data_IF_889042954843
#
_entry.id   IF_889042954843
#
_cell.length_a   1.000
_cell.length_b   1.000
_cell.length_c   1.000
_cell.angle_alpha   90.00
_cell.angle_beta   90.00
_cell.angle_gamma   90.00
#
_symmetry.space_group_name_H-M   'P 1'
#
loop_
_entity.id
_entity.type
_entity.pdbx_description
1 polymer ?
#
# COMPACT_ATOMS: atom_id res chain seq x y z
N UNK A 1 42.63 -75.33 -3.26
CA UNK A 1 41.41 -75.29 -4.73
C UNK A 1 40.54 -73.93 -5.00
N UNK A 2 41.21 -72.71 -5.35
CA UNK A 2 40.76 -71.69 -6.12
C UNK A 2 42.25 -70.96 -6.86
N UNK A 3 43.05 -71.70 -7.24
CA UNK A 3 44.66 -71.40 -7.84
C UNK A 3 44.29 -71.66 -9.11
N UNK A 4 43.56 -72.71 -9.26
CA UNK A 4 43.77 -72.95 -10.91
C UNK A 4 43.04 -72.41 -11.70
N UNK A 5 41.49 -71.61 -11.74
CA UNK A 5 41.26 -71.29 -12.93
C UNK A 5 41.79 -69.63 -13.33
N UNK A 6 43.04 -69.34 -13.32
CA UNK A 6 44.09 -68.06 -13.82
C UNK A 6 44.44 -69.01 -15.13
N UNK A 7 44.52 -70.04 -15.13
CA UNK A 7 45.60 -70.76 -16.36
C UNK A 7 44.64 -71.18 -17.97
N UNK A 8 43.33 -70.99 -18.06
CA UNK A 8 41.95 -71.23 -18.94
C UNK A 8 41.91 -69.74 -19.65
N UNK A 9 42.43 -68.67 -19.37
CA UNK A 9 41.82 -67.53 -20.05
C UNK A 9 42.93 -66.88 -20.73
N UNK A 10 44.12 -67.75 -21.17
CA UNK A 10 45.45 -67.24 -21.40
C UNK A 10 46.01 -67.85 -22.88
N UNK A 11 44.99 -68.79 -23.20
CA UNK A 11 45.43 -69.96 -24.41
C UNK A 11 44.26 -69.76 -25.41
N UNK A 12 43.87 -68.04 -26.20
CA UNK A 12 42.91 -68.08 -27.24
C UNK A 12 44.06 -67.07 -27.72
N UNK A 13 45.24 -67.11 -28.47
CA UNK A 13 46.12 -66.37 -28.89
C UNK A 13 45.61 -65.79 -30.53
N UNK A 14 44.95 -65.25 -30.72
CA UNK A 14 46.35 -64.58 -31.83
C UNK A 14 45.87 -64.99 -33.33
N UNK A 15 44.76 -64.06 -34.02
CA UNK A 15 44.25 -64.00 -35.45
C UNK A 15 44.78 -62.90 -36.06
N UNK A 16 45.80 -62.68 -36.39
CA UNK A 16 46.31 -61.35 -37.70
C UNK A 16 45.67 -61.28 -38.60
N UNK A 17 45.85 -60.12 -39.16
CA UNK A 17 45.67 -59.45 -40.48
C UNK A 17 44.14 -58.74 -40.88
N UNK A 18 43.84 -57.68 -41.33
CA UNK A 18 44.98 -56.61 -42.01
C UNK A 18 43.99 -55.38 -42.32
N UNK A 19 44.39 -54.29 -42.79
CA UNK A 19 44.14 -52.79 -42.65
C UNK A 19 42.80 -52.66 -44.08
N UNK A 20 41.62 -52.32 -43.65
CA UNK A 20 40.37 -52.04 -44.83
C UNK A 20 40.72 -50.49 -44.82
N UNK A 21 40.45 -50.60 -46.80
CA UNK A 21 40.72 -49.19 -47.00
C UNK A 21 39.94 -48.26 -47.49
N UNK A 22 40.02 -46.71 -47.37
CA UNK A 22 39.42 -45.97 -47.53
C UNK A 22 38.47 -45.99 -48.62
N UNK A 23 37.20 -45.43 -48.46
CA UNK A 23 36.52 -45.42 -49.94
C UNK A 23 36.40 -44.28 -50.85
N UNK A 24 36.75 -44.20 -52.19
CA UNK A 24 37.16 -43.21 -52.94
C UNK A 24 36.31 -41.55 -53.13
N UNK A 25 37.46 -40.71 -53.12
CA UNK A 25 36.31 -39.75 -53.48
C UNK A 25 35.57 -39.66 -55.20
N UNK A 26 34.59 -39.06 -55.45
CA UNK A 26 34.19 -38.94 -56.22
C UNK A 26 33.42 -37.50 -57.02
N UNK A 27 34.24 -37.21 -58.26
CA UNK A 27 34.67 -35.68 -58.71
C UNK A 27 32.91 -34.88 -59.18
N UNK A 28 33.06 -33.67 -59.06
CA UNK A 28 31.90 -32.32 -59.89
C UNK A 28 31.79 -33.08 -60.70
N UNK A 29 30.23 -32.51 -61.07
CA UNK A 29 31.20 -31.11 -62.45
C UNK A 29 29.61 -29.99 -62.00
N UNK A 30 30.32 -28.68 -62.40
CA UNK A 30 29.94 -27.58 -62.90
C UNK A 30 28.80 -26.77 -62.75
N UNK A 31 28.59 -25.87 -62.76
CA UNK A 31 28.27 -24.66 -63.96
C UNK A 31 28.34 -23.28 -62.70
N UNK A 32 28.54 -22.71 -63.27
CA UNK A 32 28.53 -21.07 -63.19
C UNK A 32 27.02 -20.11 -62.35
N UNK A 33 27.29 -19.15 -61.97
CA UNK A 33 28.09 -17.82 -62.53
C UNK A 33 27.91 -16.52 -61.25
N UNK A 34 29.08 -16.07 -61.28
CA UNK A 34 28.84 -14.60 -60.85
C UNK A 34 27.80 -13.76 -61.52
N UNK A 35 27.51 -12.80 -60.89
CA UNK A 35 27.63 -11.44 -61.42
C UNK A 35 27.50 -10.89 -60.37
N UNK A 36 28.86 -9.39 -61.03
CA UNK A 36 28.92 -8.12 -60.15
C UNK A 36 28.08 -7.02 -60.23
N UNK A 37 28.11 -5.85 -59.85
CA UNK A 37 27.24 -5.10 -59.21
C UNK A 37 26.48 -4.48 -60.34
N UNK A 38 25.02 -3.33 -60.42
CA UNK A 38 24.77 -2.07 -60.67
C UNK A 38 24.00 -0.90 -60.09
N UNK A 39 24.45 -0.10 -59.93
CA UNK A 39 24.07 1.25 -59.80
C UNK A 39 23.34 1.74 -60.92
N UNK A 40 21.90 2.10 -60.38
CA UNK A 40 20.95 3.01 -61.08
C UNK A 40 20.19 3.57 -59.70
N UNK A 41 20.22 5.40 -59.95
CA UNK A 41 18.99 5.88 -58.60
C UNK A 41 18.49 7.19 -60.61
N UNK A 42 17.42 7.85 -60.07
CA UNK A 42 15.50 7.48 -59.50
C UNK A 42 15.36 8.36 -60.88
N UNK A 43 13.82 8.90 -60.80
CA UNK A 43 13.42 9.32 -59.77
C UNK A 43 11.65 9.16 -59.54
N UNK A 44 11.34 10.10 -58.30
CA UNK A 44 10.31 10.11 -57.53
C UNK A 44 9.33 9.47 -57.86
N UNK A 45 8.49 9.55 -56.62
CA UNK A 45 7.65 10.04 -55.78
C UNK A 45 6.68 9.71 -55.26
N UNK A 46 6.08 9.60 -54.13
CA UNK A 46 5.12 9.94 -53.06
C UNK A 46 5.72 9.36 -51.51
N UNK A 47 4.99 10.64 -50.65
CA UNK A 47 4.88 11.47 -49.68
C UNK A 47 4.31 10.04 -48.64
N UNK A 48 5.33 9.89 -47.47
CA UNK A 48 4.78 8.39 -46.91
C UNK A 48 5.49 8.67 -45.51
N UNK A 49 5.64 9.67 -44.46
CA UNK A 49 5.87 9.96 -43.46
C UNK A 49 5.87 8.69 -41.77
N UNK A 50 6.78 8.41 -41.84
CA UNK A 50 7.22 7.34 -40.98
C UNK A 50 8.40 7.31 -40.83
N UNK A 51 8.42 6.96 -39.36
CA UNK A 51 8.44 7.88 -38.21
C UNK A 51 10.27 7.79 -37.70
N UNK A 52 10.64 8.82 -36.93
CA UNK A 52 12.26 9.15 -36.67
C UNK A 52 12.30 8.23 -35.32
N UNK A 53 13.12 6.98 -35.61
CA UNK A 53 14.00 6.88 -34.92
C UNK A 53 13.77 7.04 -33.35
N UNK A 54 12.90 6.63 -32.48
CA UNK A 54 13.16 6.47 -31.03
C UNK A 54 13.92 5.81 -30.36
N UNK A 55 15.23 6.29 -29.79
CA UNK A 55 16.04 5.36 -29.11
C UNK A 55 15.18 4.29 -28.34
N UNK A 56 15.74 3.17 -28.02
CA UNK A 56 16.11 2.49 -27.30
C UNK A 56 16.22 3.23 -25.90
N UNK A 57 15.10 3.74 -25.44
CA UNK A 57 15.68 4.50 -23.38
C UNK A 57 15.93 3.00 -22.89
N UNK A 58 16.72 2.60 -22.33
CA UNK A 58 17.14 1.32 -22.10
C UNK A 58 16.25 0.99 -20.59
N UNK A 59 15.24 -0.07 -20.95
CA UNK A 59 14.08 -0.72 -20.08
C UNK A 59 14.91 -1.29 -18.60
N UNK A 60 15.80 -0.78 -18.52
CA UNK A 60 16.55 -0.63 -17.40
C UNK A 60 17.05 0.64 -16.89
N UNK A 61 16.59 1.52 -17.54
CA UNK A 61 17.00 3.01 -16.88
C UNK A 61 15.77 3.23 -16.29
N UNK A 62 14.82 2.95 -16.77
CA UNK A 62 13.34 3.32 -16.57
C UNK A 62 12.98 2.35 -15.05
N UNK A 63 13.89 0.71 -14.94
CA UNK A 63 13.22 -0.23 -14.05
C UNK A 63 13.97 0.69 -12.75
N UNK A 64 15.29 1.12 -12.78
CA UNK A 64 16.19 2.05 -11.50
C UNK A 64 15.65 3.01 -11.04
N UNK A 65 14.70 4.07 -11.85
CA UNK A 65 14.20 4.95 -11.50
C UNK A 65 12.75 4.84 -10.90
N UNK A 66 12.36 3.54 -10.93
CA UNK A 66 10.82 3.52 -10.35
C UNK A 66 10.99 2.12 -9.30
N UNK A 67 12.13 1.39 -9.12
CA UNK A 67 12.72 1.64 -7.94
C UNK A 67 12.35 2.41 -6.28
N UNK A 68 12.89 2.86 -6.64
CA UNK A 68 12.74 4.69 -5.53
C UNK A 68 11.04 5.11 -5.52
N UNK A 69 10.35 4.28 -4.81
CA UNK A 69 9.08 4.76 -4.58
C UNK A 69 9.06 6.07 -3.47
N UNK A 70 10.19 5.95 -3.02
CA UNK A 70 10.43 6.28 -1.16
C UNK A 70 11.05 7.96 -1.56
N UNK A 71 11.36 7.79 -2.91
CA UNK A 71 12.09 9.32 -3.28
C UNK A 71 10.55 10.09 -3.99
N UNK A 72 10.30 9.91 -4.75
CA UNK A 72 8.52 9.96 -5.33
C UNK A 72 7.33 10.57 -4.28
N UNK A 73 7.74 9.74 -2.64
CA UNK A 73 6.87 9.93 -1.72
C UNK A 73 7.35 11.33 -1.06
N UNK A 74 8.73 11.53 -1.16
CA UNK A 74 8.92 13.06 -0.29
C UNK A 74 8.64 14.04 -1.16
N UNK A 75 8.27 13.83 -2.95
CA UNK A 75 7.15 14.95 -3.50
C UNK A 75 5.90 15.30 -3.41
N UNK A 76 5.33 13.74 -3.32
CA UNK A 76 3.93 13.88 -2.92
C UNK A 76 3.48 14.01 -1.14
N UNK A 77 4.11 14.20 -0.08
CA UNK A 77 3.95 14.04 0.90
C UNK A 77 3.01 15.72 1.48
N UNK A 78 1.64 15.14 1.66
CA UNK A 78 1.51 16.85 2.27
C UNK A 78 2.19 17.59 3.12
N UNK A 79 2.36 18.73 3.61
CA UNK A 79 3.18 19.07 4.30
C UNK A 79 2.03 18.71 5.80
N UNK A 80 3.39 17.79 6.89
CA UNK A 80 3.13 17.01 7.98
C UNK A 80 1.72 17.98 8.77
N UNK A 81 0.42 17.08 8.86
CA UNK A 81 -0.29 17.64 10.15
C UNK A 81 0.22 17.45 11.35
N UNK A 82 0.45 19.00 12.03
CA UNK A 82 1.71 19.17 13.04
C UNK A 82 0.72 18.80 14.31
N UNK A 83 1.15 17.28 14.83
CA UNK A 83 0.16 16.75 16.33
C UNK A 83 -0.11 18.20 16.64
N UNK A 84 -1.43 18.61 17.32
CA UNK A 84 -1.69 19.25 18.07
C UNK A 84 -2.90 18.34 18.97
N UNK A 85 -2.94 17.60 20.03
CA UNK A 85 -4.04 17.39 20.62
C UNK A 85 -4.91 16.64 20.70
N UNK A 86 -4.66 15.48 20.26
CA UNK A 86 -5.58 14.27 20.13
C UNK A 86 -6.16 13.79 21.25
N UNK A 87 -7.87 14.68 22.02
CA UNK A 87 -8.95 14.15 22.76
C UNK A 87 -9.86 12.95 21.68
N UNK A 88 -10.08 12.01 22.61
CA UNK A 88 -11.02 10.87 22.11
C UNK A 88 -12.35 11.91 21.66
N UNK A 89 -12.49 12.00 20.26
CA UNK A 89 -14.12 11.95 20.18
C UNK A 89 -15.21 11.24 20.30
N UNK A 90 -15.47 11.05 21.73
CA UNK A 90 -16.20 9.51 21.88
C UNK A 90 -17.61 10.25 22.16
N UNK A 91 -18.42 11.52 21.81
CA UNK A 91 -19.33 11.78 21.93
C UNK A 91 -20.16 12.64 20.85
N UNK A 92 -20.07 12.48 19.21
CA UNK A 92 -21.41 12.64 18.57
C UNK A 92 -21.57 11.54 17.62
N UNK A 93 -22.26 10.14 18.58
CA UNK A 93 -22.80 9.36 17.39
C UNK A 93 -24.68 10.08 17.57
N UNK A 94 -24.69 10.00 16.68
CA UNK A 94 -26.23 10.59 15.79
C UNK A 94 -26.63 9.03 15.53
N UNK A 95 -27.74 8.29 16.06
CA UNK A 95 -28.06 6.60 15.33
C UNK A 95 -28.18 6.79 14.33
N UNK A 96 -28.39 7.48 13.00
CA UNK A 96 -29.14 7.24 12.08
C UNK A 96 -28.06 7.31 10.55
N UNK A 97 -26.84 7.44 11.22
CA UNK A 97 -25.65 7.22 10.17
C UNK A 97 -24.63 5.99 10.22
N UNK A 98 -25.43 4.96 10.22
CA UNK A 98 -24.38 3.64 10.40
C UNK A 98 -23.79 3.85 9.50
N UNK A 99 -23.92 3.54 8.25
CA UNK A 99 -23.86 3.44 6.86
C UNK A 99 -22.71 3.63 6.34
N UNK A 100 -22.15 4.88 6.86
CA UNK A 100 -20.86 5.19 6.57
C UNK A 100 -19.60 4.76 7.60
N UNK A 101 -19.88 4.38 8.56
CA UNK A 101 -19.56 4.47 9.49
C UNK A 101 -18.77 2.68 9.78
N UNK A 102 -19.49 1.95 8.90
CA UNK A 102 -19.31 0.69 8.47
C UNK A 102 -18.87 0.47 7.40
N UNK A 103 -19.03 0.74 6.45
CA UNK A 103 -17.76 1.37 5.22
C UNK A 103 -16.60 1.75 5.48
N UNK A 104 -15.96 2.65 6.05
CA UNK A 104 -14.55 2.86 6.65
C UNK A 104 -14.13 1.72 7.53
N UNK A 105 -15.23 1.13 8.35
CA UNK A 105 -14.44 -0.07 9.21
C UNK A 105 -13.86 -1.52 8.30
N UNK A 106 -15.02 -1.76 7.43
CA UNK A 106 -14.93 -2.97 6.57
C UNK A 106 -13.62 -2.63 5.66
N UNK A 107 -13.47 -1.42 5.56
CA UNK A 107 -11.72 -0.61 4.20
C UNK A 107 -11.18 -1.25 5.16
N UNK A 108 -11.22 -0.72 6.55
CA UNK A 108 -9.99 -1.01 7.34
C UNK A 108 -9.48 -2.49 7.49
N UNK A 109 -10.16 -3.20 7.34
CA UNK A 109 -10.51 -4.55 7.94
C UNK A 109 -9.56 -5.23 6.42
N UNK A 110 -10.13 -4.73 5.34
CA UNK A 110 -9.56 -5.35 4.46
C UNK A 110 -8.06 -4.66 4.14
N UNK A 111 -7.73 -3.78 4.83
CA UNK A 111 -5.99 -3.24 4.40
C UNK A 111 -5.20 -3.87 5.81
N UNK A 112 -6.04 -4.76 6.78
CA UNK A 112 -5.14 -5.23 7.91
C UNK A 112 -5.05 -7.09 7.10
N UNK A 113 -5.73 -7.90 6.62
CA UNK A 113 -6.13 -8.89 5.61
C UNK A 113 -4.65 -8.57 4.58
N UNK A 114 -4.82 -7.33 3.90
CA UNK A 114 -3.87 -6.98 2.38
C UNK A 114 -2.02 -7.31 3.76
N UNK A 115 -2.39 -6.48 4.50
CA UNK A 115 -0.61 -6.44 5.21
C UNK A 115 -0.58 -8.40 5.72
N UNK A 116 -1.49 -8.81 6.57
CA UNK A 116 -1.39 -10.03 6.97
C UNK A 116 -1.05 -11.33 5.92
N UNK A 117 -1.58 -10.87 4.59
CA UNK A 117 -1.31 -11.84 2.95
C UNK A 117 0.16 -11.31 2.97
N UNK A 118 0.53 -9.99 2.71
CA UNK A 118 1.63 -9.57 2.55
C UNK A 118 2.96 -10.30 3.59
N UNK A 119 2.50 -10.46 5.00
CA UNK A 119 3.68 -11.36 5.53
C UNK A 119 3.59 -13.01 5.47
N UNK A 120 2.46 -13.35 4.93
CA UNK A 120 2.61 -14.79 4.83
C UNK A 120 3.60 -15.08 3.07
N UNK A 121 3.16 -14.38 2.27
CA UNK A 121 3.71 -13.58 0.97
C UNK A 121 5.28 -13.96 1.30
N UNK A 122 6.17 -13.00 2.52
CA UNK A 122 7.63 -12.88 3.03
C UNK A 122 7.67 -13.88 3.66
N UNK A 123 6.67 -14.95 4.37
CA UNK A 123 7.04 -16.39 4.45
C UNK A 123 6.90 -17.68 3.67
N UNK A 124 6.33 -17.72 2.89
CA UNK A 124 6.17 -18.40 1.56
C UNK A 124 7.20 -18.03 0.63
N UNK A 125 7.81 -17.06 0.19
CA UNK A 125 9.28 -16.78 -0.46
C UNK A 125 10.42 -17.40 0.63
N UNK A 126 10.59 -16.92 1.71
CA UNK A 126 11.86 -17.49 2.60
C UNK A 126 12.01 -19.14 2.40
N UNK A 127 10.53 -20.03 2.83
CA UNK A 127 10.46 -21.31 2.34
C UNK A 127 10.57 -22.07 1.10
N UNK A 128 10.62 -20.95 -0.01
CA UNK A 128 10.81 -21.60 -0.93
C UNK A 128 12.62 -21.15 -1.41
N UNK A 129 12.91 -20.52 -0.32
CA UNK A 129 14.38 -20.24 -0.32
C UNK A 129 15.13 -21.52 0.04
N UNK A 130 14.68 -22.14 1.35
CA UNK A 130 15.29 -22.91 2.15
C UNK A 130 14.72 -24.71 1.82
N UNK A 131 13.58 -24.77 0.79
CA UNK A 131 13.04 -26.51 0.63
C UNK A 131 13.97 -26.76 -0.51
N UNK A 132 14.27 -28.08 -0.16
CA UNK A 132 15.19 -29.21 -1.30
C UNK A 132 14.41 -30.08 -2.13
N UNK A 133 13.20 -30.06 -1.39
CA UNK A 133 12.15 -31.26 -2.28
C UNK A 133 11.84 -30.61 -3.25
N UNK A 134 11.43 -30.95 -4.17
CA UNK A 134 10.81 -30.54 -5.51
C UNK A 134 9.13 -30.20 -5.53
N UNK A 135 8.79 -31.63 -4.82
CA UNK A 135 7.28 -31.82 -4.60
C UNK A 135 6.40 -30.98 -3.20
N UNK A 136 7.55 -30.00 -2.81
CA UNK A 136 7.13 -29.44 -1.28
C UNK A 136 7.30 -27.86 -2.32
N UNK A 137 8.34 -27.81 -3.13
CA UNK A 137 9.05 -26.53 -3.55
C UNK A 137 7.68 -26.27 -4.51
N UNK A 138 6.98 -27.16 -5.15
CA UNK A 138 6.02 -26.85 -6.75
C UNK A 138 4.63 -26.67 -5.34
N UNK A 139 4.20 -27.02 -4.22
CA UNK A 139 3.31 -27.14 -3.76
C UNK A 139 3.50 -25.57 -2.94
N UNK A 140 4.24 -25.31 -2.61
CA UNK A 140 4.70 -23.80 -1.77
C UNK A 140 3.90 -22.70 -2.98
N UNK A 141 4.86 -22.96 -4.09
CA UNK A 141 4.82 -21.85 -5.33
C UNK A 141 3.39 -21.64 -5.52
N UNK A 142 2.62 -23.22 -5.59
CA UNK A 142 1.40 -23.08 -5.96
C UNK A 142 0.48 -21.86 -4.93
N UNK A 143 0.27 -22.05 -3.41
CA UNK A 143 -0.13 -21.56 -2.38
C UNK A 143 0.39 -19.88 -2.56
N UNK A 144 1.68 -20.06 -2.84
CA UNK A 144 2.27 -18.55 -3.35
C UNK A 144 1.49 -17.77 -4.15
N UNK A 145 1.49 -18.55 -5.43
CA UNK A 145 0.63 -17.35 -6.74
C UNK A 145 -1.00 -17.73 -6.32
N UNK A 146 -1.50 -18.57 -5.47
CA UNK A 146 -2.98 -18.47 -5.12
C UNK A 146 -3.51 -17.03 -4.29
N UNK A 147 -2.49 -16.77 -2.93
CA UNK A 147 -2.26 -15.69 -2.14
C UNK A 147 -1.56 -14.62 -2.56
N UNK A 148 -0.83 -14.86 -3.49
CA UNK A 148 -0.47 -13.14 -4.41
C UNK A 148 -1.76 -12.86 -5.87
N UNK A 149 -2.21 -13.61 -6.20
CA UNK A 149 -3.39 -13.13 -7.03
C UNK A 149 -4.90 -12.57 -5.83
N UNK A 150 -5.40 -13.60 -4.98
CA UNK A 150 -6.05 -13.19 -3.69
C UNK A 150 -5.56 -11.66 -3.32
N UNK A 151 -4.64 -11.54 -2.87
CA UNK A 151 -4.22 -10.30 -2.97
C UNK A 151 -4.54 -9.25 -3.69
N UNK A 152 -3.48 -9.56 -4.98
CA UNK A 152 -3.99 -8.36 -6.24
C UNK A 152 -5.63 -8.38 -6.52
N UNK A 153 -6.51 -8.90 -6.14
CA UNK A 153 -7.75 -8.94 -6.30
C UNK A 153 -7.85 -7.65 -5.40
N UNK A 154 -7.72 -8.17 -3.47
CA UNK A 154 -8.24 -7.08 -2.31
C UNK A 154 -7.92 -5.83 -2.51
N UNK A 155 -6.77 -5.48 -3.15
CA UNK A 155 -5.90 -4.56 -3.33
C UNK A 155 -6.68 -3.63 -4.20
N UNK A 156 -6.99 -4.19 -5.67
CA UNK A 156 -8.07 -3.54 -6.75
C UNK A 156 -9.23 -3.22 -6.14
N UNK A 157 -9.80 -4.33 -5.20
CA UNK A 157 -11.19 -3.83 -4.73
C UNK A 157 -11.00 -2.21 -3.68
N UNK A 158 -10.04 -3.21 -2.83
CA UNK A 158 -9.97 -1.53 -1.82
C UNK A 158 -9.65 -0.24 -2.53
N UNK A 159 -8.76 -0.33 -3.28
CA UNK A 159 -8.75 1.03 -4.38
C UNK A 159 -10.14 1.34 -4.86
N UNK A 160 -10.61 0.56 -5.72
CA UNK A 160 -12.17 1.11 -6.30
C UNK A 160 -13.08 1.48 -5.27
N UNK A 161 -13.33 0.84 -3.49
CA UNK A 161 -13.85 1.25 -2.51
C UNK A 161 -13.67 2.57 -2.40
N UNK A 162 -12.03 2.71 -1.99
CA UNK A 162 -12.32 4.22 -1.56
C UNK A 162 -12.21 5.37 -2.55
N UNK A 163 -11.93 5.35 -3.53
CA UNK A 163 -12.09 6.15 -4.80
C UNK A 163 -13.33 6.90 -5.15
N UNK A 164 -14.77 5.33 -5.07
CA UNK A 164 -15.97 5.79 -4.63
C UNK A 164 -16.44 6.50 -3.54
N UNK A 165 -16.18 5.90 -2.55
CA UNK A 165 -16.11 7.15 -1.22
C UNK A 165 -15.54 7.99 -1.57
N UNK A 166 -14.81 8.20 -1.96
CA UNK A 166 -13.94 9.88 -1.95
C UNK A 166 -14.90 10.67 -2.62
N UNK A 167 -15.01 10.03 -3.78
CA UNK A 167 -16.30 10.71 -4.72
C UNK A 167 -17.63 11.45 -4.57
N UNK A 168 -17.78 9.94 -3.47
CA UNK A 168 -19.33 10.29 -2.58
C UNK A 168 -19.48 11.55 -2.12
N UNK A 169 -18.35 11.30 -1.05
CA UNK A 169 -18.14 12.68 -0.29
C UNK A 169 -18.32 14.18 -1.41
N UNK A 170 -17.08 14.05 -1.97
CA UNK A 170 -17.29 15.57 -3.21
C UNK A 170 -18.19 16.13 -3.50
N UNK A 171 -19.09 14.89 -3.53
CA UNK A 171 -20.59 15.06 -4.58
C UNK A 171 -21.97 15.59 -3.73
N UNK A 172 -21.74 15.07 -2.13
CA UNK A 172 -22.52 15.82 -1.16
C UNK A 172 -22.06 16.77 -0.44
N UNK A 173 -21.49 17.71 -0.91
CA UNK A 173 -21.08 19.14 -0.16
C UNK A 173 -22.40 19.76 -0.34
N UNK A 174 -23.72 19.61 -0.64
CA UNK A 174 -24.37 20.62 -0.49
C UNK A 174 -25.30 20.17 0.88
N UNK A 175 -25.70 19.27 1.10
CA UNK A 175 -26.06 19.00 2.44
C UNK A 175 -26.28 18.98 3.93
N UNK A 176 -24.60 18.92 4.54
CA UNK A 176 -24.83 18.87 5.89
C UNK A 176 -23.18 19.18 6.14
N UNK A 177 -22.59 20.13 6.41
CA UNK A 177 -21.33 20.56 6.17
C UNK A 177 -20.19 19.82 7.64
N UNK A 178 -20.69 19.67 8.55
CA UNK A 178 -20.14 18.88 9.88
C UNK A 178 -20.07 17.63 9.39
N UNK A 179 -20.70 16.48 9.23
CA UNK A 179 -20.69 15.31 8.88
C UNK A 179 -19.69 14.72 7.63
N UNK A 180 -19.55 15.66 6.61
CA UNK A 180 -18.82 15.88 5.36
C UNK A 180 -17.13 15.82 5.69
N UNK A 181 -17.12 16.72 6.68
CA UNK A 181 -15.55 16.61 7.03
C UNK A 181 -15.34 15.46 7.71
N UNK A 182 -15.55 15.39 8.69
CA UNK A 182 -15.44 13.98 9.29
C UNK A 182 -15.35 12.97 8.41
N UNK A 183 -15.94 12.55 7.49
CA UNK A 183 -15.77 11.40 6.52
C UNK A 183 -14.70 11.56 5.79
N UNK A 184 -14.32 13.23 5.21
CA UNK A 184 -13.30 13.70 4.53
C UNK A 184 -11.56 13.29 4.98
N UNK A 185 -11.73 13.33 6.03
CA UNK A 185 -10.70 13.19 7.02
C UNK A 185 -10.41 11.47 7.38
N UNK A 186 -11.70 11.34 7.73
CA UNK A 186 -11.42 9.45 7.68
C UNK A 186 -10.69 8.78 6.24
N UNK A 187 -11.81 9.28 5.37
CA UNK A 187 -10.85 8.47 3.80
C UNK A 187 -9.77 8.99 3.58
N UNK A 188 -9.11 10.13 3.76
CA UNK A 188 -7.76 10.64 4.02
C UNK A 188 -6.52 9.37 4.51
N UNK A 189 -7.11 9.79 6.08
CA UNK A 189 -6.50 8.35 6.70
C UNK A 189 -6.63 7.01 6.34
N UNK A 190 -7.61 6.82 5.78
CA UNK A 190 -7.94 5.55 5.24
C UNK A 190 -6.97 5.40 3.63
N UNK A 191 -6.96 5.75 2.85
CA UNK A 191 -5.91 6.46 1.76
C UNK A 191 -4.56 5.89 2.18
N UNK A 192 -3.99 6.91 3.19
CA UNK A 192 -2.66 6.87 3.41
C UNK A 192 -2.14 5.64 4.14
N UNK A 193 -3.09 5.11 5.30
CA UNK A 193 -2.78 3.59 5.74
C UNK A 193 -2.59 2.50 4.47
N UNK A 194 -3.58 2.32 3.61
CA UNK A 194 -3.66 1.73 2.24
C UNK A 194 -1.96 1.68 1.39
N UNK A 195 -1.67 3.62 1.11
CA UNK A 195 -0.75 3.32 0.41
C UNK A 195 0.54 3.05 0.99
N UNK A 196 0.59 2.73 2.84
CA UNK A 196 1.62 2.42 3.38
C UNK A 196 1.67 0.66 3.10
N UNK A 197 0.51 0.05 3.03
CA UNK A 197 0.43 -1.30 2.87
C UNK A 197 0.91 -2.08 1.29
N UNK A 198 0.79 -0.68 0.26
CA UNK A 198 1.15 -1.25 -0.87
C UNK A 198 3.09 -0.88 -0.87
N UNK A 199 3.66 0.39 -0.07
CA UNK A 199 4.55 0.51 -0.05
C UNK A 199 5.38 -1.18 0.50
N UNK A 200 4.84 -1.68 1.77
CA UNK A 200 4.92 -2.41 1.93
C UNK A 200 5.44 -3.94 1.41
N UNK A 201 4.41 -3.85 0.87
CA UNK A 201 4.42 -5.23 -0.42
C UNK A 201 4.86 -5.11 -0.90
N UNK A 202 5.28 -3.84 -1.59
CA UNK A 202 6.30 -3.57 -3.21
C UNK A 202 7.93 -3.87 -2.30
N UNK A 203 8.15 -3.44 -0.66
CA UNK A 203 9.43 -3.80 -0.28
C UNK A 203 9.65 -5.34 -0.49
N UNK A 204 8.74 -5.81 0.57
CA UNK A 204 8.76 -7.50 0.89
C UNK A 204 9.18 -7.74 -0.58
N UNK A 205 8.68 -7.78 -1.50
CA UNK A 205 8.82 -8.41 -3.11
C UNK A 205 9.75 -8.14 -3.92
N UNK A 206 10.53 -6.88 -3.95
CA UNK A 206 11.87 -6.61 -3.82
C UNK A 206 13.19 -7.07 -2.88
N UNK A 207 12.81 -7.15 -1.89
CA UNK A 207 13.52 -8.13 -0.91
C UNK A 207 13.95 -9.44 -1.29
N UNK A 208 12.84 -9.94 -2.00
CA UNK A 208 12.56 -11.45 -2.02
C UNK A 208 13.22 -11.36 -3.61
N UNK A 209 12.91 -10.83 -4.46
CA UNK A 209 13.57 -10.60 -5.75
C UNK A 209 15.35 -10.39 -5.80
N UNK A 210 15.72 -9.60 -4.32
CA UNK A 210 17.05 -9.62 -4.33
C UNK A 210 17.85 -11.01 -4.22
N UNK A 211 17.17 -12.08 -3.01
CA UNK A 211 17.50 -13.30 -2.30
C UNK A 211 17.15 -14.07 -3.79
N UNK A 212 15.88 -13.95 -4.51
CA UNK A 212 16.54 -15.13 -5.87
C UNK A 212 17.36 -14.88 -6.59
N UNK A 213 17.69 -13.95 -7.07
CA UNK A 213 18.77 -13.55 -7.94
C UNK A 213 20.27 -13.33 -7.35
N UNK A 214 20.59 -13.26 -6.13
CA UNK A 214 21.78 -14.05 -5.17
C UNK A 214 21.62 -15.46 -5.28
N UNK A 215 20.97 -16.61 -5.41
CA UNK A 215 20.60 -17.52 -5.15
C UNK A 215 21.07 -18.07 -6.69
N UNK A 216 20.79 -17.57 -7.61
CA UNK A 216 20.53 -17.79 -9.11
C UNK A 216 22.31 -17.27 -9.62
N UNK A 217 22.80 -16.69 -9.18
CA UNK A 217 24.12 -15.98 -8.92
C UNK A 217 24.88 -17.30 -8.58
N UNK A 218 24.90 -17.63 -7.51
CA UNK A 218 25.73 -18.71 -6.99
C UNK A 218 25.61 -19.85 -7.66
N UNK A 219 24.33 -20.18 -7.94
CA UNK A 219 23.98 -21.73 -8.20
C UNK A 219 24.99 -21.58 -9.98
N UNK A 220 24.60 -20.70 -10.84
CA UNK A 220 25.45 -19.87 -12.44
C UNK A 220 26.72 -20.06 -11.71
N UNK A 221 28.06 -19.60 -10.67
CA UNK A 221 29.04 -19.78 -10.44
C UNK A 221 29.74 -21.30 -10.49
N UNK A 222 28.02 -21.95 -10.21
CA UNK A 222 28.69 -23.76 -9.51
C UNK A 222 29.11 -24.27 -11.25
N UNK A 223 28.24 -24.00 -12.30
CA UNK A 223 28.34 -24.08 -13.14
C UNK A 223 29.29 -23.61 -14.57
N UNK A 224 29.63 -22.48 -14.26
CA UNK A 224 30.60 -21.65 -14.89
C UNK A 224 31.38 -20.85 -13.72
N UNK A 225 32.50 -21.57 -13.13
CA UNK A 225 33.23 -20.72 -11.97
C UNK A 225 34.04 -19.83 -12.55
N UNK A 226 34.54 -19.36 -13.96
CA UNK A 226 34.87 -18.39 -14.52
C UNK A 226 34.19 -17.54 -14.75
N UNK A 227 33.08 -17.13 -14.75
CA UNK A 227 31.93 -15.98 -15.14
C UNK A 227 32.24 -14.99 -15.11
N UNK A 228 32.71 -13.95 -15.65
CA UNK A 228 32.54 -12.53 -15.64
C UNK A 228 31.07 -12.15 -14.90
N UNK A 229 31.30 -10.65 -13.72
CA UNK A 229 30.12 -10.14 -13.33
C UNK A 229 29.05 -9.70 -14.31
N UNK A 230 29.94 -9.48 -15.34
CA UNK A 230 28.62 -9.02 -16.68
C UNK A 230 28.05 -10.45 -17.43
N UNK A 231 28.56 -11.40 -17.40
CA UNK A 231 27.73 -12.20 -17.97
C UNK A 231 27.03 -13.05 -16.61
N UNK A 232 27.53 -12.76 -15.09
CA UNK A 232 26.31 -13.46 -14.17
C UNK A 232 25.10 -12.26 -14.31
N UNK A 233 25.34 -10.94 -14.68
CA UNK A 233 24.15 -9.99 -14.29
C UNK A 233 23.27 -10.69 -15.81
N UNK A 234 23.39 -10.98 -17.07
CA UNK A 234 23.30 -11.20 -18.34
C UNK A 234 22.34 -12.96 -17.78
N UNK A 235 22.81 -13.07 -17.46
CA UNK A 235 22.50 -14.80 -16.85
C UNK A 235 21.31 -14.68 -15.83
N UNK A 236 21.23 -13.87 -15.05
CA UNK A 236 20.06 -13.44 -13.78
C UNK A 236 19.13 -12.46 -13.88
N UNK A 237 19.34 -11.34 -14.84
CA UNK A 237 18.63 -10.14 -15.13
C UNK A 237 18.16 -10.18 -16.54
N UNK A 238 18.57 -10.54 -17.10
CA UNK A 238 18.13 -10.54 -18.65
C UNK A 238 17.29 -11.30 -19.00
N UNK A 239 15.86 -11.48 -19.89
CA UNK A 239 14.64 -12.13 -19.82
C UNK A 239 15.45 -13.34 -20.60
N UNK A 240 16.16 -13.70 -21.26
CA UNK A 240 17.06 -14.59 -21.94
C UNK A 240 17.91 -15.45 -21.46
N UNK A 241 17.32 -15.00 -19.84
CA UNK A 241 18.27 -15.74 -18.79
C UNK A 241 18.76 -16.86 -18.81
N UNK A 242 17.21 -17.51 -19.08
CA UNK A 242 17.66 -19.20 -18.96
C UNK A 242 18.26 -19.67 -20.24
N UNK A 243 18.96 -19.38 -21.49
CA UNK A 243 19.21 -19.79 -22.87
C UNK A 243 20.80 -19.64 -22.14
N UNK A 244 21.30 -18.44 -21.34
CA UNK A 244 22.64 -17.68 -21.37
C UNK A 244 22.59 -19.31 -20.55
N UNK A 245 22.26 -18.97 -19.33
CA UNK A 245 22.21 -20.76 -18.55
C UNK A 245 22.28 -21.86 -19.24
N UNK A 246 21.00 -22.34 -20.41
CA UNK A 246 21.78 -23.36 -21.03
C UNK A 246 23.05 -23.40 -21.90
N UNK A 247 24.06 -22.63 -22.13
CA UNK A 247 24.78 -22.44 -23.08
C UNK A 247 25.96 -22.96 -22.07
N UNK A 248 25.94 -22.00 -21.11
CA UNK A 248 26.74 -22.61 -20.04
C UNK A 248 27.17 -23.87 -19.52
N UNK A 249 25.57 -24.29 -19.00
CA UNK A 249 25.71 -25.86 -18.93
C UNK A 249 26.29 -26.86 -20.06
N UNK A 250 26.03 -26.77 -21.31
CA UNK A 250 26.47 -27.40 -22.40
C UNK A 250 28.20 -27.28 -22.61
N UNK A 251 28.70 -26.48 -22.47
CA UNK A 251 29.98 -25.91 -22.40
C UNK A 251 30.63 -26.16 -20.66
N UNK A 252 29.62 -27.05 -20.02
CA UNK A 252 30.95 -27.32 -18.82
C UNK A 252 30.93 -28.62 -18.91
N UNK A 253 32.24 -28.69 -18.25
CA UNK A 253 32.93 -30.48 -17.44
C UNK A 253 31.73 -30.80 -16.49
N UNK A 254 30.98 -30.56 -15.81
CA UNK A 254 30.18 -30.82 -14.48
C UNK A 254 28.78 -31.18 -14.72
N UNK A 255 28.63 -32.35 -15.78
CA UNK A 255 27.33 -32.34 -16.15
C UNK A 255 25.97 -32.66 -15.22
N UNK A 256 26.45 -32.81 -13.83
CA UNK A 256 25.35 -33.99 -12.98
C UNK A 256 25.26 -32.68 -12.16
N UNK A 257 26.21 -32.39 -11.33
CA UNK A 257 25.65 -31.13 -10.46
C UNK A 257 25.31 -30.24 -10.94
N UNK A 258 25.62 -29.78 -12.17
CA UNK A 258 24.97 -28.65 -13.38
C UNK A 258 23.52 -28.40 -13.78
N UNK A 259 23.14 -29.91 -13.82
CA UNK A 259 21.98 -30.28 -14.31
C UNK A 259 20.71 -29.76 -12.88
N UNK A 260 21.08 -29.97 -12.01
CA UNK A 260 20.75 -29.67 -10.59
C UNK A 260 20.22 -28.47 -10.64
N UNK A 261 21.63 -27.30 -10.85
CA UNK A 261 21.78 -26.17 -10.40
C UNK A 261 21.03 -25.36 -12.10
N UNK A 262 20.90 -26.06 -13.11
CA UNK A 262 19.88 -25.51 -14.29
C UNK A 262 18.80 -25.68 -13.65
N UNK A 263 17.97 -26.44 -13.18
CA UNK A 263 16.98 -26.42 -12.84
C UNK A 263 16.04 -25.18 -11.71
N UNK A 264 16.93 -25.58 -10.47
CA UNK A 264 16.82 -24.64 -9.89
C UNK A 264 16.87 -22.73 -9.86
N UNK A 265 17.64 -22.43 -11.49
CA UNK A 265 17.60 -20.98 -11.66
C UNK A 265 16.93 -21.40 -12.49
N UNK A 266 15.97 -22.00 -13.24
CA UNK A 266 15.12 -21.93 -13.99
C UNK A 266 14.10 -21.06 -13.48
N UNK A 267 13.71 -22.40 -12.41
CA UNK A 267 12.22 -22.50 -11.93
C UNK A 267 12.59 -20.48 -10.55
N UNK A 268 13.60 -20.52 -10.29
CA UNK A 268 13.64 -18.98 -9.82
C UNK A 268 13.60 -17.88 -10.30
N UNK A 269 14.06 -18.36 -12.20
CA UNK A 269 14.34 -17.24 -13.03
C UNK A 269 12.45 -16.95 -13.12
N UNK A 270 11.69 -18.21 -13.27
CA UNK A 270 9.93 -17.82 -12.92
C UNK A 270 9.60 -17.36 -11.93
N UNK A 271 10.12 -17.60 -10.88
CA UNK A 271 9.46 -16.72 -9.67
C UNK A 271 9.76 -15.53 -9.72
N UNK A 272 11.13 -14.98 -10.11
CA UNK A 272 11.67 -13.54 -10.19
C UNK A 272 10.92 -12.94 -10.86
N UNK A 273 10.52 -13.30 -12.38
CA UNK A 273 9.47 -12.81 -12.98
C UNK A 273 8.05 -12.50 -12.96
N UNK A 274 7.17 -13.72 -11.81
CA UNK A 274 6.25 -13.15 -11.33
C UNK A 274 6.18 -12.17 -10.00
N UNK A 275 7.40 -11.78 -9.32
CA UNK A 275 7.61 -10.61 -8.62
C UNK A 275 7.36 -9.83 -9.64
N UNK A 276 8.23 -9.31 -10.75
CA UNK A 276 8.54 -8.52 -11.11
C UNK A 276 7.02 -7.82 -11.96
N UNK A 277 6.12 -9.03 -12.21
CA UNK A 277 4.34 -8.44 -12.75
C UNK A 277 4.35 -8.39 -11.72
N UNK A 278 4.24 -8.89 -10.27
CA UNK A 278 3.36 -7.99 -8.93
C UNK A 278 3.68 -7.04 -8.40
N UNK A 279 5.10 -6.24 -8.99
CA UNK A 279 5.60 -4.94 -8.27
C UNK A 279 5.38 -4.21 -9.33
N UNK A 280 5.15 -4.47 -10.55
CA UNK A 280 4.06 -3.78 -11.58
C UNK A 280 3.34 -3.41 -11.28
N UNK A 281 2.24 -4.29 -10.79
CA UNK A 281 0.50 -4.32 -10.44
C UNK A 281 0.83 -3.35 -9.76
N UNK A 282 1.52 -3.32 -8.81
CA UNK A 282 1.97 -2.46 -7.32
C UNK A 282 2.34 -1.25 -7.54
N UNK A 283 2.96 -0.79 -8.82
CA UNK A 283 3.13 0.57 -8.99
C UNK A 283 2.28 1.14 -9.77
N UNK A 284 1.50 0.75 -10.66
CA UNK A 284 0.52 1.30 -11.13
C UNK A 284 -0.79 1.89 -10.14
N UNK A 285 -1.05 0.43 -9.44
CA UNK A 285 -1.71 0.93 -8.55
C UNK A 285 -1.56 2.57 -7.52
N UNK A 286 -0.39 2.53 -7.37
CA UNK A 286 0.65 3.53 -6.51
C UNK A 286 0.18 5.12 -7.24
N UNK A 287 0.69 4.75 -8.58
CA UNK A 287 0.23 6.50 -9.30
C UNK A 287 -1.20 6.06 -9.48
N UNK A 288 -2.24 5.35 -9.49
CA UNK A 288 -3.91 5.67 -9.45
C UNK A 288 -4.10 5.85 -8.04
N UNK A 289 -3.43 6.05 -7.10
CA UNK A 289 -3.63 6.76 -5.37
C UNK A 289 -2.85 8.05 -5.35
N UNK A 290 -1.80 8.03 -6.16
CA UNK A 290 -0.95 9.44 -5.65
C UNK A 290 -1.69 10.58 -6.74
N UNK A 291 -2.26 10.50 -7.41
CA UNK A 291 -3.25 11.33 -8.38
C UNK A 291 -4.14 11.64 -7.76
N UNK A 292 -5.14 10.36 -6.90
CA UNK A 292 -6.21 10.92 -6.84
C UNK A 292 -5.95 11.90 -4.99
N UNK A 293 -4.80 12.20 -4.90
CA UNK A 293 -4.06 13.26 -3.64
C UNK A 293 -3.95 14.46 -3.85
N UNK A 294 -3.46 14.86 -5.13
CA UNK A 294 -3.44 16.03 -6.01
C UNK A 294 -4.93 16.67 -6.04
N UNK A 295 -6.06 15.91 -6.26
CA UNK A 295 -7.65 16.58 -6.34
C UNK A 295 -7.85 16.90 -4.69
N UNK A 296 -7.45 16.08 -3.72
CA UNK A 296 -7.89 16.12 -2.39
C UNK A 296 -7.32 17.81 -1.50
N UNK A 297 -5.90 18.07 -2.12
CA UNK A 297 -5.32 19.35 -1.69
C UNK A 297 -6.50 20.87 -1.21
N UNK A 298 -7.13 20.85 -2.33
CA UNK A 298 -8.40 22.16 -1.77
C UNK A 298 -9.29 21.65 -0.91
N UNK A 299 -9.99 20.37 -0.80
CA UNK A 299 -10.62 19.85 0.40
C UNK A 299 -10.14 20.14 1.47
N UNK A 300 -8.99 19.55 1.95
CA UNK A 300 -8.57 19.84 3.15
C UNK A 300 -8.48 20.91 4.10
N UNK A 301 -8.04 22.39 3.20
CA UNK A 301 -8.01 23.79 3.69
C UNK A 301 -9.42 23.98 4.08
N UNK A 302 -10.50 23.33 3.20
CA UNK A 302 -12.07 23.66 3.84
C UNK A 302 -12.18 22.71 5.04
N UNK A 303 -11.65 21.88 5.60
CA UNK A 303 -11.64 21.51 6.69
C UNK A 303 -10.70 21.97 7.88
N UNK A 304 -9.64 22.96 7.43
CA UNK A 304 -9.56 24.01 8.48
C UNK A 304 -10.12 24.80 8.83
N UNK A 305 -10.69 25.35 7.84
CA UNK A 305 -11.19 26.70 8.03
C UNK A 305 -12.67 26.48 8.65
N UNK A 306 -13.20 25.27 8.50
CA UNK A 306 -14.49 24.26 9.17
C UNK A 306 -14.71 24.34 10.92
N UNK A 307 -13.16 24.00 10.91
CA UNK A 307 -12.93 23.27 12.25
C UNK A 307 -12.25 24.46 12.92
N UNK A 308 -11.97 25.46 12.71
CA UNK A 308 -11.65 26.96 13.32
C UNK A 308 -13.21 27.41 13.41
N UNK A 309 -13.97 26.92 12.86
CA UNK A 309 -15.85 27.94 12.78
C UNK A 309 -16.60 27.29 13.85
N UNK A 310 -16.25 25.80 14.19
CA UNK A 310 -16.80 24.80 15.08
C UNK A 310 -16.34 24.94 16.57
N UNK A 311 -14.82 25.07 16.77
CA UNK A 311 -14.47 25.87 17.84
C UNK A 311 -14.41 27.30 18.18
N UNK A 312 -15.03 28.10 17.08
CA UNK A 312 -15.86 29.32 17.68
C UNK A 312 -17.52 29.41 17.82
N UNK A 313 -17.69 28.28 17.45
CA UNK A 313 -19.37 27.85 17.79
C UNK A 313 -19.37 27.25 19.05
N UNK A 314 -18.32 26.50 19.30
CA UNK A 314 -18.18 25.88 21.08
C UNK A 314 -18.08 26.80 22.05
N UNK A 315 -17.21 28.01 21.73
CA UNK A 315 -16.74 28.74 22.37
C UNK A 315 -18.23 29.74 23.01
N UNK A 316 -18.60 30.14 21.53
CA UNK A 316 -19.77 31.03 21.74
C UNK A 316 -20.88 30.59 22.34
N UNK A 317 -20.94 28.79 22.20
CA UNK A 317 -22.39 28.38 23.36
C UNK A 317 -21.55 27.82 24.43
N UNK A 318 -20.52 27.92 25.05
CA UNK A 318 -20.46 28.22 26.46
C UNK A 318 -20.30 29.76 26.85
N UNK A 319 -20.06 30.69 26.24
CA UNK A 319 -20.49 32.10 26.75
C UNK A 319 -21.76 31.94 26.92
N UNK A 320 -22.98 31.32 26.03
CA UNK A 320 -24.31 31.32 26.28
C UNK A 320 -24.86 30.81 27.38
N UNK A 321 -24.20 29.61 27.57
CA UNK A 321 -24.49 28.97 28.77
C UNK A 321 -24.05 29.56 29.98
N UNK A 322 -22.78 30.34 29.74
CA UNK A 322 -22.39 30.96 30.86
C UNK A 322 -23.55 32.47 31.52
N UNK A 323 -23.62 32.85 30.48
CA UNK A 323 -24.61 34.52 30.56
C UNK A 323 -25.76 33.27 31.09
N UNK A 324 -26.39 32.46 30.50
CA UNK A 324 -27.41 31.93 30.84
C UNK A 324 -27.59 31.24 32.46
N UNK A 325 -26.51 30.77 32.60
CA UNK A 325 -26.52 30.72 34.62
C UNK A 325 -26.18 31.57 34.87
N UNK A 326 -25.77 32.76 34.83
CA UNK A 326 -25.74 33.83 35.56
C UNK A 326 -26.91 34.98 35.36
N UNK A 327 -27.90 35.38 34.17
CA UNK A 327 -29.37 35.27 34.16
C UNK A 327 -29.86 34.48 34.65
N UNK A 328 -29.81 33.35 35.12
CA UNK A 328 -30.65 32.64 35.87
C UNK A 328 -30.58 32.94 37.42
N UNK A 329 -28.85 33.05 37.60
CA UNK A 329 -28.47 32.90 39.14
C UNK A 329 -29.42 34.59 39.38
N UNK A 330 -28.78 35.40 38.67
CA UNK A 330 -29.83 37.06 39.09
C UNK A 330 -30.99 37.33 39.15
N UNK A 331 -31.74 36.62 38.49
CA UNK A 331 -32.76 36.40 38.49
C UNK A 331 -33.89 35.80 39.34
N UNK A 332 -32.86 34.45 40.48
CA UNK A 332 -33.33 34.25 41.65
C UNK A 332 -32.65 34.75 42.56
N UNK A 333 -31.71 36.03 42.70
CA UNK A 333 -31.54 36.87 43.86
C UNK A 333 -32.47 37.65 44.06
N UNK A 334 -32.65 38.44 42.49
CA UNK A 334 -33.86 39.33 42.22
C UNK A 334 -35.51 39.12 43.13
N UNK A 335 -35.90 37.68 42.47
CA UNK A 335 -37.17 37.01 43.20
C UNK A 335 -37.23 37.41 44.93
N UNK A 336 -36.20 37.08 45.50
CA UNK A 336 -35.30 36.97 46.70
C UNK A 336 -35.73 38.74 47.50
N UNK A 337 -34.99 39.56 46.60
CA UNK A 337 -35.23 41.18 46.92
C UNK A 337 -36.17 41.80 46.81
N UNK A 338 -37.10 40.89 45.86
CA UNK A 338 -38.63 41.68 45.65
C UNK A 338 -39.62 40.98 47.21
N UNK A 339 -39.46 39.34 47.39
CA UNK A 339 -40.09 38.95 48.22
C UNK A 339 -39.84 39.55 49.83
N UNK A 340 -38.40 40.03 50.03
CA UNK A 340 -38.50 40.58 51.25
C UNK A 340 -38.56 41.78 51.39
N UNK A 341 -38.74 43.15 50.21
CA UNK A 341 -39.23 43.74 50.51
C UNK A 341 -41.06 44.24 50.93
N UNK A 342 -41.62 42.98 50.05
CA UNK A 342 -42.88 42.95 50.74
C UNK A 342 -43.13 42.71 51.81
N UNK A 343 -42.76 41.66 52.43
CA UNK A 343 -42.34 41.22 53.69
C UNK A 343 -42.42 41.99 54.79
N UNK A 344 -40.60 42.97 54.48
CA UNK A 344 -41.37 44.49 55.27
C UNK A 344 -41.96 45.59 55.16
N UNK A 345 -42.46 45.71 54.00
CA UNK A 345 -43.85 46.22 53.88
C UNK A 345 -45.07 46.01 54.80
N UNK A 346 -45.23 44.65 55.06
CA UNK A 346 -46.54 44.45 55.67
C UNK A 346 -46.17 44.34 57.18
N UNK A 347 -44.42 44.21 57.54
CA UNK A 347 -44.48 44.17 59.04
C UNK A 347 -44.36 45.65 58.95
N UNK A 348 -44.29 47.09 58.93
CA UNK A 348 -44.72 48.25 58.99
C UNK A 348 -45.69 48.48 58.76
N UNK A 349 -46.80 47.65 57.93
CA UNK A 349 -48.69 48.07 58.33
C UNK A 349 -48.64 47.69 59.80
N UNK A 350 -48.24 46.38 60.07
CA UNK A 350 -48.65 45.94 61.32
C UNK A 350 -48.66 46.82 62.41
N UNK A 351 -46.62 47.52 62.51
CA UNK A 351 -46.20 48.30 63.35
C UNK A 351 -47.16 49.25 63.63
N UNK A 352 -47.75 49.94 62.83
CA UNK A 352 -48.46 51.50 62.65
C UNK A 352 -49.43 51.32 63.28
N UNK A 353 -50.41 50.10 62.65
CA UNK A 353 -51.68 49.59 63.17
C UNK A 353 -51.73 49.26 64.46
N UNK A 354 -50.31 48.48 65.18
CA UNK A 354 -50.58 48.41 66.59
C UNK A 354 -50.20 49.57 67.41
N UNK A 355 -49.11 50.35 66.82
CA UNK A 355 -49.11 51.62 67.21
C UNK A 355 -50.35 52.79 67.68
N UNK A 356 -51.50 52.35 66.59
CA UNK A 356 -52.84 53.38 66.33
C UNK A 356 -53.74 52.52 67.66
N UNK A 357 -53.50 51.29 67.91
CA UNK A 357 -54.09 50.44 69.03
C UNK A 357 -53.62 50.77 70.51
N UNK A 358 -52.51 50.85 70.55
CA UNK A 358 -51.65 51.12 71.94
C UNK A 358 -52.20 52.65 72.23
N UNK A 359 -51.56 53.57 71.17
CA UNK A 359 -52.49 54.79 71.16
C UNK A 359 -53.92 55.17 72.13
N UNK A 360 -54.86 54.27 71.42
CA UNK A 360 -56.10 54.26 71.49
C UNK A 360 -56.10 53.64 72.98
N UNK A 361 -55.83 52.55 73.48
CA UNK A 361 -55.67 52.25 74.92
C UNK A 361 -54.97 53.15 75.69
N UNK A 362 -54.07 53.54 75.62
CA UNK A 362 -53.84 55.00 76.51
C UNK A 362 -54.55 55.91 76.56
N UNK A 363 -55.59 56.27 75.87
CA UNK A 363 -56.74 57.70 75.92
C UNK A 363 -58.32 56.77 76.48
N UNK A 364 -58.14 55.54 76.87
CA UNK A 364 -59.47 54.98 77.81
C UNK A 364 -59.54 54.76 78.74
N UNK A 365 -58.13 55.55 79.82
CA UNK A 365 -57.63 55.44 81.16
C UNK A 365 -57.94 57.05 81.72
N UNK A 366 -59.41 57.05 81.58
CA UNK A 366 -59.56 58.56 82.87
C UNK A 366 -60.44 57.94 83.22
N UNK A 367 -60.90 57.58 84.37
CA UNK A 367 -61.90 57.66 85.03
C UNK A 367 -62.70 58.78 85.68
N UNK A 368 -63.48 59.26 85.22
CA UNK A 368 -64.58 60.45 85.49
C UNK A 368 -64.85 60.16 87.02
N UNK A 369 -64.23 60.86 87.73
CA UNK A 369 -64.70 61.10 89.23
C UNK A 369 -65.83 62.08 89.39
N UNK A 370 -66.90 61.49 90.14
CA UNK A 370 -68.11 62.37 90.48
C UNK A 370 -68.36 63.93 90.81
N UNK A 371 -69.27 64.55 90.43
CA UNK A 371 -70.02 65.65 91.26
C UNK A 371 -71.60 65.21 90.71
#
# INVERSE_FOLDING_TARGET
MARDRLAAMRANQNTAYTPQPAPPAMATPASNRKPAPRNISPPGSHDGHSPKESGNIDSYEMKEKYLDMSSFMDEVRPPSLKAKNQQPLTHLFSPSNQTPTLQVSSLNDGIRTVNENVDRVKEFHNRLLSELDDSQHQSISNQLAALTSETSRLTRNLKNRIHSLQSSISNNQGINNGDANVRATQVGALKKRFMDSIMRYQSVEQESRQKYKARMERQYRIVKPDATPEEIRQAVDSDDGGQIFSQALMTSNRYGDARAAFNEVKERHEDVKRIERTITELMEMFNDLATMVEEQDQLVQNVENNAAEIQRDVEQAGQHITKARDSAASARRKRWICFLAIVAAIIAIVVVTQRKNDAAASTATTPARAA
#
